data_IF_425938443224
#
_entry.id   IF_425938443224
#
_cell.length_a   1.000
_cell.length_b   1.000
_cell.length_c   1.000
_cell.angle_alpha   90.00
_cell.angle_beta   90.00
_cell.angle_gamma   90.00
#
_symmetry.space_group_name_H-M   'P 1'
#
loop_
_entity.id
_entity.type
_entity.pdbx_description
1 polymer ?
#
# COMPACT_ATOMS: atom_id res chain seq x y z
N UNK A 1 -12.12 16.61 -38.70
CA UNK A 1 -12.08 16.83 -37.14
C UNK A 1 -12.35 15.33 -36.57
N UNK A 2 -10.91 14.53 -36.83
CA UNK A 2 -11.47 13.36 -35.98
C UNK A 2 -11.30 13.38 -34.16
N UNK A 3 -11.93 13.24 -33.93
CA UNK A 3 -12.26 12.90 -32.47
C UNK A 3 -12.08 11.97 -32.09
N UNK A 4 -10.25 11.65 -31.57
CA UNK A 4 -9.85 9.93 -31.07
C UNK A 4 -10.78 10.05 -29.97
N UNK A 5 -11.21 8.67 -29.77
CA UNK A 5 -12.26 8.11 -28.50
C UNK A 5 -11.11 8.16 -27.88
N UNK A 6 -10.62 8.79 -26.77
CA UNK A 6 -9.55 8.47 -25.68
C UNK A 6 -10.30 7.12 -25.33
N UNK A 7 -9.03 5.91 -25.30
CA UNK A 7 -9.59 5.04 -24.72
C UNK A 7 -9.99 5.42 -23.00
N UNK A 8 -10.87 4.44 -22.85
CA UNK A 8 -10.82 4.28 -20.78
C UNK A 8 -9.73 3.98 -20.53
N UNK A 9 -9.18 5.12 -19.95
CA UNK A 9 -8.41 5.15 -19.10
C UNK A 9 -8.17 4.04 -18.15
N UNK A 10 -7.13 3.02 -18.85
CA UNK A 10 -7.33 1.88 -17.82
C UNK A 10 -7.09 2.15 -16.49
N UNK A 11 -7.22 1.68 -15.49
CA UNK A 11 -7.00 1.35 -13.60
C UNK A 11 -5.72 1.11 -14.44
N UNK A 12 -4.45 1.95 -13.10
CA UNK A 12 -3.46 1.72 -13.26
C UNK A 12 -3.10 1.12 -11.63
N UNK A 13 -1.86 0.16 -11.11
CA UNK A 13 -2.00 -0.16 -10.19
C UNK A 13 -0.67 0.70 -9.73
N UNK A 14 -1.20 1.30 -8.76
CA UNK A 14 0.04 2.16 -7.90
C UNK A 14 0.34 1.42 -6.79
N UNK A 15 1.61 1.60 -6.52
CA UNK A 15 2.68 1.11 -5.36
C UNK A 15 2.48 2.40 -4.58
N UNK A 16 1.71 2.31 -2.88
CA UNK A 16 1.79 3.09 -2.22
C UNK A 16 2.29 2.82 -0.73
N UNK A 17 3.20 3.36 -0.28
CA UNK A 17 3.41 2.97 1.12
C UNK A 17 2.74 4.00 2.30
N UNK A 18 1.85 3.72 3.08
CA UNK A 18 1.13 4.32 3.93
C UNK A 18 1.27 4.08 5.79
N UNK A 19 1.87 5.23 6.17
CA UNK A 19 2.00 4.80 7.67
C UNK A 19 1.03 5.23 8.10
N UNK A 20 0.45 4.59 8.65
CA UNK A 20 -0.40 4.23 10.18
C UNK A 20 -0.20 4.94 11.21
N UNK A 21 -1.01 5.49 12.61
CA UNK A 21 -0.25 5.27 13.87
C UNK A 21 -1.51 4.38 14.54
N UNK A 22 -1.34 3.69 15.72
CA UNK A 22 -2.24 3.33 16.62
C UNK A 22 -3.20 4.14 16.81
N UNK A 23 -4.28 3.06 16.66
CA UNK A 23 -5.81 3.45 16.76
C UNK A 23 -6.23 2.07 17.98
N UNK A 24 -7.42 2.35 18.48
CA UNK A 24 -8.36 1.63 19.47
C UNK A 24 -8.59 -0.29 18.31
N UNK A 25 -9.06 -0.14 17.38
CA UNK A 25 -9.60 -1.38 16.83
C UNK A 25 -8.30 -1.24 14.95
N UNK A 26 -7.49 -1.02 15.12
CA UNK A 26 -6.67 -0.91 14.15
C UNK A 26 -6.02 -1.87 13.31
N UNK A 27 -6.40 -3.45 14.53
CA UNK A 27 -5.63 -4.70 14.00
C UNK A 27 -4.68 -4.88 14.57
N UNK A 28 -3.35 -3.74 14.50
CA UNK A 28 -2.06 -3.27 14.59
C UNK A 28 -1.77 -4.47 16.08
N UNK A 29 -0.33 -5.45 15.50
CA UNK A 29 0.22 -5.82 17.12
C UNK A 29 0.47 -5.36 18.15
N UNK A 30 0.13 -5.98 19.45
CA UNK A 30 -0.16 -5.53 20.35
C UNK A 30 1.46 -4.63 20.83
N UNK A 31 1.68 -3.55 21.42
CA UNK A 31 2.86 -2.82 21.77
C UNK A 31 3.09 -2.35 20.55
N UNK A 32 2.73 -2.39 19.19
CA UNK A 32 2.83 -1.33 18.37
C UNK A 32 2.19 0.09 18.50
N UNK A 33 3.31 0.86 18.23
CA UNK A 33 2.69 2.36 17.81
C UNK A 33 2.37 2.85 16.86
N UNK A 34 2.35 2.24 15.70
CA UNK A 34 1.96 2.27 14.31
C UNK A 34 2.91 1.17 13.12
N UNK A 35 2.28 1.26 12.05
CA UNK A 35 2.91 0.71 11.06
C UNK A 35 3.26 1.57 9.67
N UNK A 36 3.99 0.37 9.06
CA UNK A 36 4.34 1.06 7.84
C UNK A 36 3.30 -0.20 6.70
N UNK A 37 2.33 0.16 5.96
CA UNK A 37 1.68 -0.55 4.69
C UNK A 37 2.10 -0.54 3.70
N UNK A 38 3.05 -1.37 3.31
CA UNK A 38 3.16 -1.57 1.37
C UNK A 38 1.38 -1.99 0.60
N UNK A 39 0.79 -1.16 0.14
CA UNK A 39 -0.92 -1.25 -0.73
C UNK A 39 -0.47 -1.12 -2.29
N UNK A 40 -1.07 -2.03 -2.77
CA UNK A 40 -1.29 -1.49 -3.98
C UNK A 40 -2.74 -1.35 -4.53
N UNK A 41 -2.63 -0.49 -5.10
CA UNK A 41 -4.04 0.59 -5.15
C UNK A 41 -4.25 0.76 -6.75
N UNK A 42 -5.61 0.33 -7.07
CA UNK A 42 -6.03 0.41 -8.28
C UNK A 42 -6.56 2.14 -8.43
N UNK A 43 -6.30 2.79 -9.57
CA UNK A 43 -7.02 4.20 -9.50
C UNK A 43 -6.72 4.46 -11.15
N UNK A 44 -7.20 5.66 -11.58
CA UNK A 44 -7.44 6.02 -12.72
C UNK A 44 -6.32 7.07 -12.92
N UNK A 45 -5.67 7.95 -11.70
CA UNK A 45 -4.44 8.46 -11.67
C UNK A 45 -3.83 8.18 -9.97
N UNK A 46 -3.50 8.89 -9.65
CA UNK A 46 -2.14 7.87 -8.15
C UNK A 46 -3.08 9.24 -7.14
N UNK A 47 -3.40 10.07 -7.23
CA UNK A 47 -3.99 11.31 -6.48
C UNK A 47 -5.70 10.17 -6.07
N UNK A 48 -6.55 9.82 -6.91
CA UNK A 48 -7.28 8.67 -6.68
C UNK A 48 -6.93 7.70 -5.98
N UNK A 49 -5.66 7.07 -6.31
CA UNK A 49 -5.61 5.80 -6.04
C UNK A 49 -5.13 6.18 -4.02
N UNK A 50 -4.65 7.49 -3.63
CA UNK A 50 -4.22 7.88 -2.67
C UNK A 50 -5.29 8.18 -1.65
N UNK A 51 -6.66 8.75 -2.29
CA UNK A 51 -7.68 9.51 -1.87
C UNK A 51 -8.35 8.12 -1.25
N UNK A 52 -8.63 7.37 -2.40
CA UNK A 52 -9.43 5.86 -1.85
C UNK A 52 -8.53 5.02 -1.07
N UNK A 53 -7.55 4.88 -0.94
CA UNK A 53 -6.80 3.87 -0.15
C UNK A 53 -7.13 4.86 1.41
N UNK A 54 -6.56 6.54 1.52
CA UNK A 54 -7.14 6.78 2.79
C UNK A 54 -8.27 6.48 3.66
N UNK A 55 -9.49 6.61 2.67
CA UNK A 55 -10.98 6.18 2.92
C UNK A 55 -10.79 4.94 3.32
N UNK A 56 -10.67 4.31 2.28
CA UNK A 56 -10.36 2.44 2.98
C UNK A 56 -9.87 2.34 3.98
N UNK A 57 -8.86 2.54 4.51
CA UNK A 57 -7.83 2.87 5.79
C UNK A 57 -8.48 2.95 7.12
N UNK A 58 -8.92 4.19 6.84
CA UNK A 58 -10.13 4.97 8.18
C UNK A 58 -11.48 4.09 8.21
N UNK A 59 -11.93 3.80 6.86
CA UNK A 59 -13.24 2.20 7.23
C UNK A 59 -12.99 1.42 8.07
N UNK A 60 -11.32 0.78 7.88
CA UNK A 60 -10.82 -0.10 8.33
C UNK A 60 -10.21 0.12 9.78
N UNK A 61 -10.94 1.11 10.67
CA UNK A 61 -10.35 1.85 11.50
C UNK A 61 -8.99 2.30 12.34
N UNK A 62 -8.25 1.93 11.10
CA UNK A 62 -6.50 2.48 10.45
C UNK A 62 -6.88 4.12 10.54
N UNK A 63 -5.34 4.50 11.02
CA UNK A 63 -5.13 6.01 11.50
C UNK A 63 -3.95 6.27 10.44
N UNK A 64 -4.59 6.77 9.40
CA UNK A 64 -3.03 7.11 7.92
C UNK A 64 -2.25 8.43 8.30
N UNK A 65 -1.18 8.35 8.71
CA UNK A 65 -0.53 9.41 8.76
C UNK A 65 0.14 9.93 7.40
N UNK A 66 0.91 9.27 6.92
CA UNK A 66 1.68 9.34 5.84
C UNK A 66 1.21 8.49 4.55
N UNK A 67 1.47 9.62 3.51
CA UNK A 67 1.22 8.43 1.71
C UNK A 67 2.54 9.15 0.97
N UNK A 68 2.97 7.75 1.01
CA UNK A 68 4.59 8.06 -0.40
C UNK A 68 4.08 6.81 -1.36
N UNK A 69 4.03 7.27 -2.94
CA UNK A 69 3.47 6.81 -3.76
C UNK A 69 4.82 6.47 -4.32
N UNK A 70 5.09 5.25 -4.90
CA UNK A 70 6.08 4.83 -6.11
C UNK A 70 5.88 4.78 -7.38
N UNK A 71 4.90 5.31 -7.82
CA UNK A 71 4.52 4.95 -9.15
C UNK A 71 3.78 3.46 -9.30
N UNK A 72 3.59 3.40 -11.01
CA UNK A 72 3.01 2.49 -11.61
C UNK A 72 3.81 0.97 -11.38
N UNK A 73 3.37 -0.50 -11.37
CA UNK A 73 4.29 -1.19 -11.83
C UNK A 73 4.97 -1.43 -13.06
N UNK A 74 4.32 -0.06 -14.11
CA UNK A 74 4.89 -0.04 -15.31
C UNK A 74 6.20 0.75 -14.82
N UNK A 75 6.18 2.04 -14.03
CA UNK A 75 7.04 2.46 -14.01
C UNK A 75 8.61 2.12 -13.13
N UNK A 76 7.97 0.94 -12.50
CA UNK A 76 8.89 0.26 -11.54
C UNK A 76 9.84 -0.91 -12.63
N UNK A 77 9.18 -1.36 -13.63
CA UNK A 77 10.09 -1.77 -14.58
C UNK A 77 10.95 -1.33 -15.32
N UNK A 78 10.38 0.10 -15.74
CA UNK A 78 11.58 0.97 -16.51
C UNK A 78 12.36 1.63 -15.95
N UNK A 79 12.54 1.42 -14.24
CA UNK A 79 13.33 1.73 -13.41
C UNK A 79 14.67 0.95 -13.14
N UNK A 80 13.91 -0.26 -13.58
CA UNK A 80 14.83 -1.29 -13.85
C UNK A 80 14.17 -2.28 -12.65
N UNK A 81 13.57 -2.30 -11.72
CA UNK A 81 13.16 -2.89 -10.66
C UNK A 81 12.50 -4.25 -10.86
N UNK A 82 13.06 -5.76 -10.62
CA UNK A 82 12.52 -6.78 -10.06
C UNK A 82 11.52 -6.93 -9.50
N UNK A 83 10.23 -6.77 -10.02
CA UNK A 83 9.32 -7.18 -9.42
C UNK A 83 8.52 -8.61 -9.59
N UNK A 84 8.53 -9.20 -8.32
CA UNK A 84 8.65 -10.54 -8.29
C UNK A 84 6.80 -11.02 -8.65
N UNK A 85 6.99 -12.49 -9.78
CA UNK A 85 5.96 -12.77 -9.88
C UNK A 85 4.45 -12.66 -8.66
N UNK A 86 4.48 -13.26 -7.44
CA UNK A 86 3.61 -12.86 -6.80
C UNK A 86 2.90 -11.57 -6.64
N UNK A 87 4.18 -10.38 -6.50
CA UNK A 87 3.51 -9.14 -6.59
C UNK A 87 2.77 -8.81 -7.37
N UNK A 88 3.01 -9.07 -8.57
CA UNK A 88 2.60 -8.66 -9.70
C UNK A 88 0.95 -9.48 -10.04
N UNK A 89 0.61 -10.42 -9.26
CA UNK A 89 -0.18 -11.33 -9.02
C UNK A 89 -1.50 -10.75 -8.04
N UNK A 90 -0.86 -10.25 -6.91
CA UNK A 90 -1.75 -9.29 -6.30
C UNK A 90 -1.90 -8.16 -6.75
N UNK A 91 -1.11 -7.44 -7.33
CA UNK A 91 -1.14 -5.79 -8.46
C UNK A 91 -2.22 -6.25 -9.27
N UNK A 92 -2.31 -7.26 -10.11
CA UNK A 92 -3.40 -7.68 -11.35
C UNK A 92 -4.84 -7.74 -10.41
N UNK A 93 -4.62 -8.69 -9.49
CA UNK A 93 -5.95 -8.78 -8.47
C UNK A 93 -6.56 -7.03 -8.16
N UNK A 94 -5.56 -6.51 -7.45
CA UNK A 94 -6.27 -5.30 -6.93
C UNK A 94 -6.73 -4.50 -8.35
N UNK A 95 -6.23 -4.88 -9.44
CA UNK A 95 -6.76 -3.86 -10.32
C UNK A 95 -8.06 -4.21 -11.32
N UNK A 96 -7.87 -6.23 -10.85
CA UNK A 96 -9.12 -6.63 -11.57
C UNK A 96 -10.74 -6.41 -10.62
N UNK A 97 -10.44 -6.51 -9.36
CA UNK A 97 -11.57 -6.14 -8.34
C UNK A 97 -11.54 -4.65 -7.73
N UNK A 98 -11.14 -3.53 -8.46
CA UNK A 98 -10.99 -2.29 -8.42
C UNK A 98 -10.58 -2.22 -6.42
N UNK A 99 -9.55 -2.59 -6.05
CA UNK A 99 -9.44 -2.73 -4.61
C UNK A 99 -7.84 -2.25 -4.16
N UNK A 100 -7.46 -2.00 -2.75
CA UNK A 100 -6.68 -1.82 -1.98
C UNK A 100 -6.10 -2.92 -1.53
N UNK A 101 -4.80 -3.62 -1.91
CA UNK A 101 -4.22 -4.81 -1.35
C UNK A 101 -2.42 -4.26 -0.12
N UNK A 102 -2.75 -4.80 0.74
CA UNK A 102 -1.55 -4.75 1.77
C UNK A 102 -0.88 -5.92 1.73
N UNK A 103 0.29 -5.77 0.81
CA UNK A 103 0.76 -6.76 0.45
C UNK A 103 1.77 -6.98 1.85
N UNK A 104 2.35 -5.76 2.22
CA UNK A 104 3.47 -5.99 3.15
C UNK A 104 2.91 -4.92 4.50
N UNK A 105 2.90 -5.23 6.05
CA UNK A 105 2.85 -4.79 7.15
C UNK A 105 4.10 -4.76 8.06
N UNK A 106 4.60 -3.65 8.28
CA UNK A 106 5.91 -3.33 9.05
C UNK A 106 5.38 -2.55 10.45
N UNK A 107 5.08 -3.32 11.58
CA UNK A 107 4.59 -2.60 12.56
C UNK A 107 6.15 -1.87 13.10
N UNK A 108 5.44 -1.24 13.60
CA UNK A 108 6.62 0.05 14.43
C UNK A 108 6.45 -0.34 16.13
N UNK A 109 7.77 -0.56 16.87
CA UNK A 109 7.76 -0.73 18.40
C UNK A 109 8.65 0.15 18.83
N UNK A 110 8.11 0.82 20.07
CA UNK A 110 8.33 1.66 21.09
C UNK A 110 9.98 1.12 21.14
N UNK A 111 11.03 2.33 21.25
CA UNK A 111 12.52 1.75 21.90
C UNK A 111 12.49 0.67 23.17
N UNK A 112 11.16 0.79 24.06
CA UNK A 112 11.21 0.17 25.06
C UNK A 112 11.46 -1.45 24.91
N UNK A 113 10.67 -2.09 23.74
CA UNK A 113 10.14 -3.54 23.14
C UNK A 113 10.73 -3.73 22.26
N UNK A 114 11.53 -3.21 21.73
CA UNK A 114 12.86 -3.95 20.78
C UNK A 114 13.41 -4.67 20.89
N UNK A 115 14.13 -4.58 22.47
CA UNK A 115 15.12 -5.38 23.45
C UNK A 115 14.17 -6.68 23.73
N UNK A 116 13.29 -6.70 23.57
CA UNK A 116 12.45 -7.92 24.04
C UNK A 116 12.22 -9.41 23.18
N UNK A 117 12.39 -8.74 22.03
CA UNK A 117 11.67 -9.69 20.92
C UNK A 117 13.24 -10.16 19.58
N UNK A 118 14.14 -10.13 20.03
CA UNK A 118 15.81 -10.39 19.46
C UNK A 118 16.56 -11.76 19.79
N UNK A 119 16.19 -12.84 20.84
CA UNK A 119 17.01 -13.85 20.87
C UNK A 119 16.86 -15.18 19.72
N UNK A 120 17.56 -14.90 18.62
CA UNK A 120 17.92 -16.11 17.94
C UNK A 120 18.46 -16.83 18.54
N UNK A 121 18.46 -18.31 18.51
CA UNK A 121 19.20 -18.83 18.62
C UNK A 121 20.56 -19.05 18.25
N UNK A 122 21.28 -19.41 18.80
CA UNK A 122 23.17 -20.40 17.84
C UNK A 122 23.46 -20.84 19.00
#
# INVERSE_FOLDING_TARGET
MSKEKKAPKRQQVYTLVVEVGRSKDDGLPEGSVGAALMCYASGVDEAEAVRETVAILKQADLAPLDVTGYGTLEDRIEMGHEVAQEERDLMARAAEENSVIVAQMTPFFSEAEAESGGQLPN
#
